data_IF_653360608891
#
_entry.id   IF_653360608891
#
_cell.length_a   1.000
_cell.length_b   1.000
_cell.length_c   1.000
_cell.angle_alpha   90.00
_cell.angle_beta   90.00
_cell.angle_gamma   90.00
#
_symmetry.space_group_name_H-M   'P 1'
#
loop_
_entity.id
_entity.type
_entity.pdbx_description
1 polymer ?
#
# COMPACT_ATOMS: atom_id res chain seq x y z
N UNK A 1 3.79 -19.92 -0.92
CA UNK A 1 3.95 -18.59 -0.74
C UNK A 1 2.93 -18.08 -0.35
N UNK A 2 2.38 -17.67 0.69
CA UNK A 2 1.35 -17.22 1.18
C UNK A 2 1.28 -15.58 1.54
N UNK A 3 0.20 -14.78 0.53
CA UNK A 3 -0.11 -13.66 0.11
C UNK A 3 -0.88 -13.42 1.10
N UNK A 4 -1.01 -12.02 1.75
CA UNK A 4 -1.59 -10.99 2.54
C UNK A 4 -2.52 -9.86 1.63
N UNK A 5 -3.26 -9.80 1.60
CA UNK A 5 -3.95 -8.41 1.09
C UNK A 5 -4.00 -7.27 2.19
N UNK A 6 -3.01 -6.25 2.12
CA UNK A 6 -2.64 -5.52 2.54
C UNK A 6 -3.06 -3.96 2.52
N UNK A 7 -3.82 -3.96 1.16
CA UNK A 7 -4.43 -2.76 0.58
C UNK A 7 -4.48 -3.00 -0.88
N UNK A 8 -5.82 -2.18 -1.39
CA UNK A 8 -5.88 -2.44 -2.76
C UNK A 8 -5.67 -0.93 -3.41
N UNK A 9 -5.52 -0.71 -4.39
CA UNK A 9 -4.76 0.29 -5.50
C UNK A 9 -6.38 0.59 -5.87
N UNK A 10 -7.02 1.79 -5.94
CA UNK A 10 -8.21 2.10 -5.89
C UNK A 10 -7.95 3.47 -7.28
N UNK A 11 -7.08 4.08 -7.33
CA UNK A 11 -7.11 4.92 -8.49
C UNK A 11 -5.49 5.68 -8.51
N UNK A 12 -5.17 5.87 -9.65
CA UNK A 12 -3.90 6.66 -9.82
C UNK A 12 -4.35 8.19 -9.68
N UNK A 13 -3.23 8.96 -9.51
CA UNK A 13 -3.78 10.45 -9.59
C UNK A 13 -2.36 11.28 -9.85
N UNK A 14 -2.71 12.13 -10.85
CA UNK A 14 -1.71 12.87 -11.97
C UNK A 14 -1.13 12.62 -13.00
N UNK A 15 -0.24 13.28 -13.70
CA UNK A 15 0.04 12.58 -15.10
C UNK A 15 1.71 12.33 -14.49
N UNK A 16 2.23 12.62 -13.19
CA UNK A 16 3.61 11.85 -12.21
C UNK A 16 3.30 10.32 -12.05
N UNK A 17 2.35 9.97 -11.86
CA UNK A 17 2.33 8.26 -11.67
C UNK A 17 1.90 8.29 -10.26
N UNK A 18 1.52 9.05 -9.16
CA UNK A 18 1.14 8.99 -8.14
C UNK A 18 -0.01 8.22 -8.23
N UNK A 19 0.01 7.40 -7.24
CA UNK A 19 -1.30 6.49 -6.80
C UNK A 19 -2.10 6.39 -5.38
N UNK A 20 -3.05 6.30 -5.41
CA UNK A 20 -3.95 6.26 -3.86
C UNK A 20 -3.88 4.22 -3.97
N UNK A 21 -3.56 3.97 -2.56
CA UNK A 21 -4.06 3.08 -2.00
C UNK A 21 -4.74 3.03 -0.99
N UNK A 22 -5.74 2.78 -0.75
CA UNK A 22 -6.62 2.38 0.55
C UNK A 22 -5.92 1.11 1.09
N UNK A 23 -5.42 1.37 2.03
CA UNK A 23 -5.15 0.04 3.49
C UNK A 23 -5.76 -0.44 3.91
N UNK A 24 -6.00 -2.00 4.09
CA UNK A 24 -7.00 -2.76 4.93
C UNK A 24 -6.48 -2.80 6.18
N UNK A 25 -5.41 -2.38 6.80
CA UNK A 25 -5.00 -2.34 7.80
C UNK A 25 -4.43 -0.89 8.80
N UNK A 26 -4.41 -1.01 9.77
CA UNK A 26 -5.04 0.23 10.72
C UNK A 26 -3.30 0.72 10.35
N UNK A 27 -2.87 0.63 10.28
CA UNK A 27 -0.98 0.59 10.49
C UNK A 27 -0.23 1.08 8.90
N UNK A 28 -1.12 1.92 8.61
CA UNK A 28 -1.35 1.85 6.61
C UNK A 28 0.00 2.91 6.65
N UNK A 29 0.57 4.08 7.60
CA UNK A 29 1.81 4.78 7.70
C UNK A 29 3.80 3.57 7.61
N UNK A 30 3.14 2.69 8.92
CA UNK A 30 4.55 1.81 9.02
C UNK A 30 3.95 0.80 8.09
N UNK A 31 3.42 0.49 7.53
CA UNK A 31 3.04 -0.57 6.93
C UNK A 31 3.60 -0.47 5.27
N UNK A 32 3.60 1.09 4.98
CA UNK A 32 3.99 1.57 3.39
C UNK A 32 5.67 2.31 3.79
N UNK A 33 6.30 2.26 4.66
CA UNK A 33 7.45 2.98 5.23
C UNK A 33 8.41 2.01 3.77
N UNK A 34 9.39 3.21 3.57
CA UNK A 34 10.78 2.30 2.49
C UNK A 34 11.31 1.68 3.74
N UNK A 35 11.09 -0.09 3.33
CA UNK A 35 12.30 -0.65 3.96
C UNK A 35 11.26 -1.70 4.71
N UNK A 36 10.08 -1.53 4.87
CA UNK A 36 9.17 -2.35 5.81
C UNK A 36 8.83 -3.72 5.17
N UNK A 37 9.44 -4.69 5.39
CA UNK A 37 8.81 -6.13 5.42
C UNK A 37 7.53 -6.37 5.40
N UNK A 38 6.62 -7.66 4.97
CA UNK A 38 6.03 -8.67 5.71
C UNK A 38 6.72 -9.71 6.25
N UNK A 39 6.78 -9.67 7.37
CA UNK A 39 6.81 -10.88 8.51
C UNK A 39 5.79 -12.27 8.00
#
# INVERSE_FOLDING_TARGET
MNYFNVGKIVNTQGLQGEMRVLSVTDFAEERFKKGAELA
#
